data_IF_893315439089
#
_entry.id   IF_893315439089
#
_cell.length_a   1.000
_cell.length_b   1.000
_cell.length_c   1.000
_cell.angle_alpha   90.00
_cell.angle_beta   90.00
_cell.angle_gamma   90.00
#
_symmetry.space_group_name_H-M   'P 1'
#
loop_
_entity.id
_entity.type
_entity.pdbx_description
1 polymer ?
#
# COMPACT_ATOMS: atom_id res chain seq x y z
N UNK A 1 -70.65 30.65 28.50
CA UNK A 1 -70.30 29.60 29.04
C UNK A 1 -69.90 28.55 28.08
N UNK A 2 -70.65 28.23 27.39
CA UNK A 2 -69.57 26.42 26.75
C UNK A 2 -68.93 26.97 25.49
N UNK A 3 -68.47 28.25 24.94
CA UNK A 3 -67.15 28.65 24.49
C UNK A 3 -66.40 28.57 25.39
N UNK A 4 -65.85 28.87 26.10
CA UNK A 4 -64.83 28.42 27.56
C UNK A 4 -64.69 26.85 27.58
N UNK A 5 -65.92 26.39 27.69
CA UNK A 5 -65.74 24.81 27.82
C UNK A 5 -65.02 23.93 26.02
N UNK A 6 -65.21 24.29 25.42
CA UNK A 6 -64.71 24.32 24.02
C UNK A 6 -63.38 24.35 23.78
N UNK A 7 -62.98 25.57 24.14
CA UNK A 7 -61.49 25.51 24.33
C UNK A 7 -60.43 24.86 25.04
N UNK A 8 -61.29 24.72 26.27
CA UNK A 8 -60.42 23.30 27.47
C UNK A 8 -60.05 22.55 26.78
N UNK A 9 -60.83 22.10 26.14
CA UNK A 9 -61.05 20.37 25.40
C UNK A 9 -60.00 20.81 24.21
N UNK A 10 -59.70 21.79 23.61
CA UNK A 10 -59.12 22.00 22.03
C UNK A 10 -57.80 22.10 22.70
N UNK A 11 -56.89 22.50 24.16
CA UNK A 11 -55.68 22.64 24.73
C UNK A 11 -55.84 20.86 25.43
N UNK A 12 -56.41 20.41 25.73
CA UNK A 12 -56.21 19.20 26.25
C UNK A 12 -56.05 17.66 25.33
N UNK A 13 -56.16 18.12 24.03
CA UNK A 13 -55.50 17.12 22.80
C UNK A 13 -54.51 17.58 22.34
N UNK A 14 -53.94 18.75 22.66
CA UNK A 14 -52.53 19.21 22.35
C UNK A 14 -51.39 18.19 23.60
N UNK A 15 -51.66 18.36 24.57
CA UNK A 15 -50.96 17.98 25.40
C UNK A 15 -50.44 16.63 25.89
N UNK A 16 -50.92 15.91 25.04
CA UNK A 16 -50.85 14.37 25.24
C UNK A 16 -49.41 13.47 24.83
N UNK A 17 -48.65 14.14 25.21
CA UNK A 17 -47.04 13.49 24.98
C UNK A 17 -46.82 12.23 25.98
N UNK A 18 -48.00 10.91 25.90
CA UNK A 18 -47.68 9.87 26.57
C UNK A 18 -47.35 9.16 25.56
N UNK A 19 -47.51 9.01 24.16
CA UNK A 19 -47.08 8.44 23.24
C UNK A 19 -45.91 8.66 22.23
N UNK A 20 -45.49 9.62 22.39
CA UNK A 20 -44.67 10.38 21.18
C UNK A 20 -42.99 10.03 22.04
N UNK A 21 -43.13 9.79 23.18
CA UNK A 21 -41.53 9.07 23.43
C UNK A 21 -40.94 8.17 23.71
N UNK A 22 -41.95 6.56 23.30
CA UNK A 22 -41.18 5.15 22.64
C UNK A 22 -40.81 5.29 21.52
N UNK A 23 -41.73 6.03 20.45
CA UNK A 23 -41.63 6.16 18.66
C UNK A 23 -40.21 6.92 19.02
N UNK A 24 -40.06 8.18 19.15
CA UNK A 24 -38.67 9.11 19.16
C UNK A 24 -37.43 8.12 20.26
N UNK A 25 -37.43 7.41 20.99
CA UNK A 25 -36.95 6.58 21.66
C UNK A 25 -36.09 5.53 20.47
N UNK A 26 -36.78 4.82 19.57
CA UNK A 26 -36.84 3.89 18.61
C UNK A 26 -36.32 4.63 17.40
N UNK A 27 -36.91 6.12 16.73
CA UNK A 27 -36.12 6.70 15.77
C UNK A 27 -34.57 7.26 16.14
N UNK A 28 -34.47 6.96 17.46
CA UNK A 28 -32.71 7.64 17.80
C UNK A 28 -31.90 6.58 17.78
N UNK A 29 -32.51 5.73 18.69
CA UNK A 29 -31.53 4.19 18.38
C UNK A 29 -31.30 3.90 16.55
N UNK A 30 -32.26 4.37 15.71
CA UNK A 30 -32.23 3.56 14.69
C UNK A 30 -31.33 4.78 13.88
N UNK A 31 -31.59 6.24 13.67
CA UNK A 31 -30.60 6.85 13.40
C UNK A 31 -28.89 6.94 13.97
N UNK A 32 -29.18 6.45 15.03
CA UNK A 32 -27.70 6.22 16.09
C UNK A 32 -26.99 4.60 15.01
N UNK A 33 -27.96 3.73 15.44
CA UNK A 33 -27.38 2.42 14.20
C UNK A 33 -26.80 2.75 13.06
N UNK A 34 -27.47 3.74 12.37
CA UNK A 34 -27.09 3.69 10.53
C UNK A 34 -25.65 4.81 10.85
N UNK A 35 -25.66 5.68 12.06
CA UNK A 35 -24.39 6.73 12.46
C UNK A 35 -23.23 5.12 12.41
N UNK A 36 -23.31 4.53 13.57
CA UNK A 36 -22.77 3.66 14.01
C UNK A 36 -21.97 3.06 12.97
N UNK A 37 -22.94 2.29 12.39
CA UNK A 37 -22.09 0.96 10.94
C UNK A 37 -21.53 1.90 9.80
N UNK A 38 -21.84 2.75 9.62
CA UNK A 38 -21.10 3.76 9.03
C UNK A 38 -19.63 3.95 9.21
N UNK A 39 -19.61 4.72 10.30
CA UNK A 39 -18.17 5.30 11.36
C UNK A 39 -17.49 3.82 11.16
N UNK A 40 -18.36 2.59 11.68
CA UNK A 40 -17.29 1.38 11.82
C UNK A 40 -16.54 0.67 10.47
N UNK A 41 -17.44 1.07 9.43
CA UNK A 41 -16.42 0.98 8.13
C UNK A 41 -15.79 1.57 7.59
N UNK A 42 -15.96 2.99 7.74
CA UNK A 42 -14.84 3.62 7.61
C UNK A 42 -13.29 3.43 8.09
N UNK A 43 -13.78 3.56 9.77
CA UNK A 43 -12.58 3.28 11.10
C UNK A 43 -12.00 1.93 9.76
N UNK A 44 -12.59 0.39 9.58
CA UNK A 44 -12.10 -0.78 8.96
C UNK A 44 -11.08 -0.36 7.86
N UNK A 45 -12.40 0.40 6.72
CA UNK A 45 -11.31 1.04 5.79
C UNK A 45 -10.32 1.84 5.87
N UNK A 46 -9.92 3.02 6.93
CA UNK A 46 -8.79 3.44 6.92
C UNK A 46 -7.86 2.72 7.75
N UNK A 47 -8.24 1.29 8.29
CA UNK A 47 -6.88 0.82 9.24
C UNK A 47 -6.32 -0.50 8.27
N UNK A 48 -7.04 -0.47 7.38
CA UNK A 48 -6.56 -1.32 6.13
C UNK A 48 -5.74 -0.41 5.53
N UNK A 49 -6.51 0.84 4.66
CA UNK A 49 -5.80 1.80 3.97
C UNK A 49 -4.17 2.25 4.94
N UNK A 50 -4.07 1.96 5.76
CA UNK A 50 -2.98 2.98 6.52
C UNK A 50 -2.08 1.43 6.88
N UNK A 51 -2.29 0.99 7.03
CA UNK A 51 -1.62 -0.57 6.81
C UNK A 51 -0.44 -0.85 5.42
N UNK A 52 -1.80 -1.04 4.60
CA UNK A 52 -1.09 -0.81 2.99
C UNK A 52 -0.36 0.07 2.71
N UNK A 53 -0.72 1.20 3.35
CA UNK A 53 0.79 2.77 3.36
C UNK A 53 2.21 1.99 3.80
N UNK A 54 1.95 1.92 5.06
CA UNK A 54 2.89 1.25 5.65
C UNK A 54 4.05 -0.16 4.90
N UNK A 55 3.33 -0.67 4.27
CA UNK A 55 3.89 -2.10 3.40
C UNK A 55 4.65 -1.34 1.74
N UNK A 56 3.45 -0.59 1.73
CA UNK A 56 4.04 0.44 0.28
C UNK A 56 5.53 1.07 1.17
N UNK A 57 5.42 1.93 1.90
CA UNK A 57 6.64 2.69 1.95
C UNK A 57 7.87 1.92 2.67
N UNK A 58 7.50 0.81 3.33
CA UNK A 58 8.62 -0.20 3.81
C UNK A 58 9.48 -0.79 2.44
N UNK A 59 8.10 -1.28 1.30
CA UNK A 59 8.62 -1.88 0.32
C UNK A 59 9.63 -1.40 -0.77
N UNK A 60 9.22 0.12 -0.48
CA UNK A 60 10.10 1.13 -1.48
C UNK A 60 11.03 1.87 -0.78
N UNK A 61 11.25 1.73 0.52
CA UNK A 61 12.83 1.89 1.29
C UNK A 61 13.61 0.73 0.98
N UNK A 62 13.26 -0.72 0.95
CA UNK A 62 13.82 -1.92 0.86
C UNK A 62 14.39 -1.52 -0.81
N UNK A 63 13.45 -1.13 -1.81
CA UNK A 63 13.60 -1.01 -3.43
C UNK A 63 14.80 -0.13 -3.26
N UNK A 64 14.51 1.30 -3.04
CA UNK A 64 15.41 2.03 -2.54
C UNK A 64 16.47 1.58 -1.99
N UNK A 65 17.22 1.13 -0.88
CA UNK A 65 18.58 0.58 -0.29
C UNK A 65 19.43 -0.08 -1.56
N UNK A 66 18.38 -1.41 -1.92
CA UNK A 66 19.08 -2.06 -2.98
C UNK A 66 19.42 -1.17 -4.46
N UNK A 67 18.53 -0.79 -4.59
CA UNK A 67 19.04 0.21 -5.73
C UNK A 67 20.19 1.19 -5.80
N UNK A 68 20.19 2.16 -4.39
CA UNK A 68 21.67 3.00 -3.65
C UNK A 68 22.96 1.47 -3.64
N UNK A 69 22.52 0.95 -3.04
CA UNK A 69 23.57 -0.57 -2.84
C UNK A 69 24.02 -1.04 -4.51
N UNK A 70 23.43 -1.42 -5.66
CA UNK A 70 23.96 -1.71 -6.68
C UNK A 70 24.75 -0.43 -7.08
N UNK A 71 23.73 0.72 -6.94
CA UNK A 71 24.86 1.96 -7.88
C UNK A 71 26.56 2.09 -6.94
N UNK A 72 26.55 1.94 -5.66
CA UNK A 72 27.65 1.91 -5.14
C UNK A 72 28.36 1.06 -6.13
N UNK A 73 27.78 -0.18 -5.61
CA UNK A 73 28.55 -1.57 -6.36
C UNK A 73 28.91 -1.14 -7.99
N UNK A 74 28.33 -0.14 -8.70
CA UNK A 74 28.82 0.16 -9.81
C UNK A 74 30.12 1.32 -10.24
N UNK A 75 30.07 1.96 -9.09
CA UNK A 75 31.09 2.98 -8.97
C UNK A 75 32.60 2.53 -8.69
N UNK A 76 32.83 1.42 -7.55
CA UNK A 76 33.39 0.80 -6.95
C UNK A 76 34.15 -0.69 -7.17
N UNK A 77 33.28 -1.56 -8.14
CA UNK A 77 33.43 -3.13 -8.31
C UNK A 77 33.67 -3.23 -10.14
N UNK A 78 34.06 -4.17 -10.74
CA UNK A 78 33.52 -4.45 -11.59
C UNK A 78 31.80 -5.05 -11.48
N UNK A 79 32.00 -5.56 -12.90
CA UNK A 79 30.29 -6.22 -12.84
C UNK A 79 30.56 -7.56 -12.71
N UNK A 80 31.21 -8.05 -12.72
CA UNK A 80 31.60 -9.56 -12.33
C UNK A 80 31.21 -9.43 -10.55
N UNK A 81 32.68 -8.79 -9.76
CA UNK A 81 32.31 -8.65 -8.53
C UNK A 81 31.35 -8.09 -8.06
N UNK A 82 30.79 -7.49 -8.72
CA UNK A 82 29.29 -6.60 -7.98
C UNK A 82 27.72 -7.94 -7.67
N UNK A 83 28.10 -9.13 -9.09
CA UNK A 83 26.70 -9.66 -9.06
C UNK A 83 27.31 -11.18 -7.87
N UNK A 84 28.44 -11.21 -7.70
CA UNK A 84 29.41 -12.11 -6.66
C UNK A 84 28.97 -11.67 -5.13
N UNK A 85 29.13 -10.09 -5.06
CA UNK A 85 28.81 -9.36 -3.94
C UNK A 85 27.18 -8.97 -3.24
N UNK A 86 26.37 -9.72 -4.48
CA UNK A 86 24.68 -9.50 -4.12
C UNK A 86 24.59 -10.59 -3.24
N UNK A 87 24.27 -10.56 -2.19
CA UNK A 87 23.76 -12.23 -1.64
C UNK A 87 21.94 -12.30 -2.42
N UNK A 88 22.02 -13.59 -2.43
CA UNK A 88 20.64 -14.24 -2.42
C UNK A 88 20.59 -15.46 -3.38
N UNK A 89 19.55 -16.18 -3.72
CA UNK A 89 19.66 -17.25 -5.47
C UNK A 89 19.79 -16.98 -6.52
N UNK A 90 20.72 -16.52 -7.47
CA UNK A 90 21.11 -16.18 -8.53
C UNK A 90 20.48 -17.37 -9.67
N UNK A 91 20.19 -16.81 -10.62
CA UNK A 91 19.73 -17.08 -12.20
C UNK A 91 20.17 -16.93 -13.41
N UNK A 92 20.82 -17.37 -14.38
CA UNK A 92 20.92 -16.34 -15.24
C UNK A 92 19.94 -17.00 -16.46
N UNK A 93 19.28 -16.34 -16.83
CA UNK A 93 18.32 -16.47 -18.28
C UNK A 93 17.86 -15.64 -18.99
N UNK A 94 18.11 -15.73 -20.59
CA UNK A 94 18.09 -14.75 -21.54
C UNK A 94 18.73 -13.59 -21.47
N UNK A 95 20.52 -13.30 -20.93
CA UNK A 95 21.03 -12.43 -21.34
C UNK A 95 20.43 -11.33 -19.95
N UNK A 96 20.04 -12.24 -19.10
CA UNK A 96 19.79 -11.46 -17.32
C UNK A 96 20.29 -12.05 -16.55
N UNK A 97 20.55 -11.56 -15.67
CA UNK A 97 21.32 -11.95 -14.03
C UNK A 97 19.91 -11.59 -13.43
N UNK A 98 19.02 -12.80 -12.22
CA UNK A 98 17.67 -12.57 -11.46
C UNK A 98 18.67 -13.05 -10.15
N UNK A 99 18.52 -12.15 -9.36
CA UNK A 99 18.77 -12.68 -7.94
C UNK A 99 17.44 -12.15 -7.24
N UNK A 100 17.03 -13.45 -5.99
CA UNK A 100 16.31 -13.05 -5.24
C UNK A 100 17.25 -13.15 -4.11
N UNK A 101 16.32 -12.64 -3.32
CA UNK A 101 16.79 -12.51 -1.90
C UNK A 101 15.21 -11.68 -0.86
N UNK A 102 15.23 -12.05 0.61
CA UNK A 102 14.11 -12.45 1.37
C UNK A 102 14.37 -11.14 2.56
N UNK A 103 13.75 -10.27 3.12
CA UNK A 103 13.98 -9.32 4.17
C UNK A 103 12.92 -8.72 4.69
N UNK A 104 12.75 -9.76 6.20
CA UNK A 104 11.40 -9.62 6.49
C UNK A 104 11.03 -10.46 6.01
N UNK A 105 8.87 -10.07 5.77
CA UNK A 105 8.13 -10.80 4.99
C UNK A 105 8.41 -10.01 3.58
N UNK A 106 9.26 -9.83 2.94
CA UNK A 106 9.05 -9.16 1.56
C UNK A 106 10.09 -10.02 0.89
N UNK A 107 9.68 -10.10 -0.47
CA UNK A 107 10.54 -11.07 -1.56
C UNK A 107 11.16 -9.90 -2.07
N UNK A 108 12.39 -9.83 -2.65
CA UNK A 108 13.20 -8.72 -3.44
C UNK A 108 13.85 -9.41 -4.68
N UNK A 109 13.46 -8.90 -5.58
CA UNK A 109 13.83 -9.26 -7.20
C UNK A 109 14.62 -8.63 -7.55
N UNK A 110 16.00 -8.72 -7.84
CA UNK A 110 17.00 -7.89 -8.42
C UNK A 110 16.99 -8.65 -10.31
N UNK A 111 16.67 -7.86 -10.89
CA UNK A 111 16.85 -8.47 -12.49
C UNK A 111 18.12 -7.34 -12.86
N UNK A 112 19.30 -7.85 -13.90
CA UNK A 112 19.99 -7.34 -13.94
C UNK A 112 20.32 -7.77 -15.66
N UNK A 113 20.16 -6.35 -16.82
CA UNK A 113 20.31 -6.81 -18.10
C UNK A 113 21.86 -6.79 -18.41
N UNK A 114 22.33 -8.18 -19.44
CA UNK A 114 23.78 -8.17 -19.78
C UNK A 114 23.39 -8.10 -21.23
N UNK A 115 24.11 -7.51 -21.91
CA UNK A 115 23.77 -6.69 -22.93
C UNK A 115 24.68 -7.95 -23.82
N UNK A 116 23.58 -9.02 -24.04
CA UNK A 116 24.62 -10.14 -24.80
C UNK A 116 23.71 -10.10 -26.42
N UNK A 117 24.16 -9.37 -27.44
CA UNK A 117 23.81 -9.59 -28.69
C UNK A 117 24.31 -8.33 -29.85
N UNK A 118 25.62 -8.05 -30.20
CA UNK A 118 26.20 -8.04 -31.27
C UNK A 118 25.59 -6.13 -31.63
N UNK A 119 26.69 -5.24 -31.93
CA UNK A 119 26.78 -4.18 -32.76
C UNK A 119 26.58 -2.99 -32.23
N UNK A 120 26.72 -2.95 -30.92
CA UNK A 120 27.63 -1.30 -30.86
C UNK A 120 28.19 -1.26 -29.14
N UNK A 121 28.94 -1.77 -28.89
CA UNK A 121 29.89 -1.65 -27.83
C UNK A 121 29.72 0.01 -27.62
N UNK A 122 29.72 0.52 -26.46
CA UNK A 122 30.31 1.92 -25.86
C UNK A 122 30.55 2.10 -24.91
N UNK A 123 29.15 1.78 -23.70
CA UNK A 123 28.92 2.58 -22.73
C UNK A 123 28.36 2.23 -21.31
N UNK A 124 29.39 0.34 -21.35
CA UNK A 124 29.66 0.39 -19.66
C UNK A 124 28.05 0.20 -19.09
N UNK A 125 26.78 0.69 -19.57
CA UNK A 125 25.31 0.95 -18.95
C UNK A 125 25.07 -0.59 -18.80
N UNK A 126 24.44 -0.96 -17.89
CA UNK A 126 23.63 -2.09 -17.30
C UNK A 126 21.96 -1.42 -16.98
N UNK A 127 21.36 -2.22 -17.07
CA UNK A 127 19.81 -1.69 -16.79
C UNK A 127 19.66 -2.79 -15.66
N UNK A 128 18.90 -1.73 -14.49
CA UNK A 128 18.97 -2.55 -13.51
C UNK A 128 17.35 -2.43 -12.99
N UNK A 129 16.56 -3.47 -12.53
CA UNK A 129 14.99 -3.31 -12.11
C UNK A 129 15.18 -3.81 -11.08
N UNK A 130 14.75 -3.11 -9.64
CA UNK A 130 14.65 -4.18 -8.48
C UNK A 130 13.38 -3.80 -7.83
N UNK A 131 11.95 -5.49 -7.58
CA UNK A 131 11.01 -5.63 -7.34
C UNK A 131 11.01 -6.14 -6.10
N UNK A 132 9.89 -5.54 -5.05
CA UNK A 132 9.64 -5.78 -4.05
C UNK A 132 7.99 -6.49 -3.83
N UNK A 133 7.96 -7.86 -3.47
CA UNK A 133 6.78 -8.26 -3.24
C UNK A 133 6.71 -8.42 -2.11
N UNK A 134 5.00 -8.97 -1.31
CA UNK A 134 4.64 -9.09 -0.22
C UNK A 134 4.84 -10.38 -0.10
N UNK A 135 4.48 -11.06 1.04
CA UNK A 135 3.84 -12.26 1.38
C UNK A 135 2.54 -13.25 0.81
N UNK A 136 2.24 -12.45 -0.11
CA UNK A 136 0.81 -12.78 -1.42
C UNK A 136 1.67 -12.22 -2.30
N UNK A 137 2.79 -12.35 -2.73
CA UNK A 137 3.02 -12.40 -4.15
C UNK A 137 2.84 -11.18 -4.63
N UNK A 138 2.51 -10.09 -4.07
CA UNK A 138 1.66 -8.59 -4.72
C UNK A 138 3.00 -7.66 -4.48
N UNK A 139 3.21 -6.98 -6.43
CA UNK A 139 4.21 -6.44 -6.30
C UNK A 139 4.05 -5.04 -5.46
N UNK A 140 4.62 -4.39 -4.25
CA UNK A 140 4.51 -3.02 -3.34
C UNK A 140 5.32 -2.21 -4.22
N UNK A 141 6.27 -2.70 -4.42
CA UNK A 141 7.23 -1.40 -4.39
C UNK A 141 8.49 -1.90 -6.33
N UNK A 142 8.31 -1.01 -6.74
CA UNK A 142 9.41 -1.00 -7.97
C UNK A 142 10.28 -0.02 -8.56
N UNK A 143 11.73 -0.28 -8.26
CA UNK A 143 12.52 0.87 -9.27
C UNK A 143 13.63 0.10 -10.23
N UNK A 144 13.69 1.06 -11.20
CA UNK A 144 14.34 0.81 -12.25
C UNK A 144 15.38 2.14 -13.06
N UNK A 145 16.15 1.92 -13.03
CA UNK A 145 17.59 2.62 -13.45
C UNK A 145 18.90 1.94 -14.60
N UNK A 146 19.55 3.18 -15.13
CA UNK A 146 20.89 2.69 -15.69
C UNK A 146 22.04 2.87 -15.20
N UNK A 147 22.75 2.07 -14.47
CA UNK A 147 24.17 2.41 -14.49
C UNK A 147 25.53 1.96 -15.09
N UNK A 148 26.44 3.28 -15.17
CA UNK A 148 27.47 2.85 -16.20
C UNK A 148 28.40 2.12 -15.35
N UNK A 149 28.68 0.70 -15.82
CA UNK A 149 29.77 0.16 -15.45
C UNK A 149 30.65 0.12 -16.07
N UNK A 150 32.08 0.34 -15.28
CA UNK A 150 33.27 0.44 -16.59
C UNK A 150 33.93 -0.72 -16.10
N UNK A 151 34.25 -1.48 -17.26
CA UNK A 151 34.68 -2.47 -17.43
C UNK A 151 35.98 -2.72 -16.75
#
# INVERSE_FOLDING_TARGET
>A
MIISLLNKYKMSLLNNERGLTLAEILASILILSIIVVTFTTFFINSAKSTSASNDITDATYLAQTQMEEIYHMSAELSFSEAIDRISGERSKMNGKYVIKNTSGDFQIKITIATNNESSLQANGLKEILVQVYNSSNKLEAQMESKYLWEN
#
